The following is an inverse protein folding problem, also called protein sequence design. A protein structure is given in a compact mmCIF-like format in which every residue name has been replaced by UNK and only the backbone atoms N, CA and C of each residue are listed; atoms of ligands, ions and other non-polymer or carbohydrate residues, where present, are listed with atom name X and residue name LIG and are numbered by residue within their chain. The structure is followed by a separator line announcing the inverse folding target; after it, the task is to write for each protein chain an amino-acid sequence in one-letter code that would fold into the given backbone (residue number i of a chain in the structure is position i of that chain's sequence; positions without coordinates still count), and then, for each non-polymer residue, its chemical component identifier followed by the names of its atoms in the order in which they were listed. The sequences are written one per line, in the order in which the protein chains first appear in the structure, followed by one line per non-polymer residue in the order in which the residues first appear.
data_IF_539628127486
#
_entry.id   IF_539628127486
#
_cell.length_a   1.000
_cell.length_b   1.000
_cell.length_c   1.000
_cell.angle_alpha   90.00
_cell.angle_beta   90.00
_cell.angle_gamma   90.00
#
_symmetry.space_group_name_H-M   'P 1'
#
loop_
_entity.id
_entity.type
_entity.pdbx_description
1 polymer ?
#
# COMPACT_ATOMS: atom_id res chain seq x y z
N UNK A 1 13.06 -16.20 3.18
CA UNK A 1 13.69 -16.34 1.15
C UNK A 1 14.71 -16.95 0.96
N UNK A 2 14.61 -17.67 -0.23
CA UNK A 2 15.71 -18.58 -1.02
C UNK A 2 16.36 -17.72 -1.60
N UNK A 3 17.36 -18.36 -2.15
CA UNK A 3 18.40 -18.11 -3.25
C UNK A 3 17.86 -16.77 -4.42
N UNK A 4 16.93 -17.48 -4.57
CA UNK A 4 16.81 -16.92 -5.97
C UNK A 4 15.35 -15.80 -5.23
N UNK A 5 14.98 -15.59 -4.25
CA UNK A 5 14.33 -14.30 -3.85
C UNK A 5 15.08 -13.45 -3.54
N UNK A 6 16.02 -13.74 -3.30
CA UNK A 6 17.12 -12.60 -2.84
C UNK A 6 17.53 -12.22 -4.33
N UNK A 7 17.41 -12.66 -5.00
CA UNK A 7 18.09 -12.27 -6.84
C UNK A 7 16.73 -11.16 -7.51
N UNK A 8 15.65 -12.05 -6.94
CA UNK A 8 14.48 -11.33 -7.74
C UNK A 8 14.44 -9.81 -6.83
N UNK A 9 14.66 -9.84 -5.67
CA UNK A 9 14.34 -8.55 -4.87
C UNK A 9 15.59 -7.25 -4.91
N UNK A 10 16.61 -7.70 -5.53
CA UNK A 10 17.73 -7.11 -6.09
C UNK A 10 17.27 -6.67 -7.31
N UNK A 11 16.64 -7.68 -8.24
CA UNK A 11 16.28 -7.10 -9.87
C UNK A 11 14.79 -5.65 -9.24
N UNK A 12 14.38 -6.16 -8.17
CA UNK A 12 12.65 -5.30 -7.74
C UNK A 12 13.18 -3.78 -7.85
N UNK A 13 14.18 -4.10 -6.75
CA UNK A 13 15.14 -2.48 -6.54
C UNK A 13 15.61 -1.64 -7.43
N UNK A 14 16.03 -2.14 -8.37
CA UNK A 14 16.08 -1.67 -9.34
C UNK A 14 15.18 -0.84 -10.44
N UNK A 15 13.92 -1.66 -10.71
CA UNK A 15 12.81 -1.74 -11.28
C UNK A 15 12.00 -0.31 -10.66
N UNK A 16 12.35 -0.21 -8.88
CA UNK A 16 10.93 0.89 -8.19
C UNK A 16 11.46 2.15 -9.05
N UNK A 17 13.25 2.35 -9.30
CA UNK A 17 13.43 3.94 -9.54
C UNK A 17 12.54 4.55 -11.17
N UNK A 18 12.17 3.24 -11.74
CA UNK A 18 11.62 3.37 -13.03
C UNK A 18 10.28 3.04 -13.42
N UNK A 19 9.54 2.29 -12.33
CA UNK A 19 8.20 1.74 -11.97
C UNK A 19 7.19 2.72 -12.23
N UNK A 20 7.11 3.85 -11.36
CA UNK A 20 6.09 5.20 -11.66
C UNK A 20 6.46 5.85 -12.63
N UNK A 21 7.19 5.93 -13.62
CA UNK A 21 7.57 6.59 -15.18
C UNK A 21 6.95 5.96 -16.00
N UNK A 22 7.54 4.44 -15.99
CA UNK A 22 7.12 3.31 -17.17
C UNK A 22 5.50 3.15 -16.79
N UNK A 23 4.68 3.13 -15.63
CA UNK A 23 3.16 2.75 -15.34
C UNK A 23 2.80 3.89 -15.85
N UNK A 24 2.95 5.11 -15.70
CA UNK A 24 2.50 6.27 -16.18
C UNK A 24 2.12 6.49 -17.46
N UNK A 25 3.47 6.08 -18.12
CA UNK A 25 3.70 5.74 -19.34
C UNK A 25 2.84 4.74 -20.02
N UNK A 26 2.90 3.47 -19.79
CA UNK A 26 2.23 2.47 -19.85
C UNK A 26 0.60 2.85 -20.39
N UNK A 27 -0.27 3.59 -18.95
CA UNK A 27 -1.15 4.20 -18.97
C UNK A 27 -1.85 5.78 -19.76
N UNK A 28 -0.94 6.15 -20.04
CA UNK A 28 -1.14 7.23 -20.87
C UNK A 28 -1.14 6.41 -22.30
N UNK A 29 -0.57 5.63 -23.01
CA UNK A 29 -0.68 4.79 -24.01
C UNK A 29 -1.65 4.16 -24.24
N UNK A 30 -2.79 3.70 -23.20
CA UNK A 30 -3.13 2.37 -23.36
C UNK A 30 -3.02 1.13 -23.39
N UNK A 31 -1.57 0.85 -23.34
CA UNK A 31 -0.98 -0.30 -22.75
C UNK A 31 -1.67 -1.03 -22.31
N UNK A 32 -2.04 -0.70 -20.82
CA UNK A 32 -1.72 -1.23 -19.50
C UNK A 32 -3.56 -0.16 -19.23
N UNK A 33 -4.74 -0.97 -18.31
CA UNK A 33 -5.66 -0.55 -18.23
C UNK A 33 -5.68 -0.78 -17.00
N UNK A 34 -6.44 -0.42 -15.93
CA UNK A 34 -6.72 -0.41 -14.55
C UNK A 34 -7.75 0.55 -14.25
N UNK A 35 -8.73 0.18 -13.85
CA UNK A 35 -10.23 0.68 -13.38
C UNK A 35 -10.19 1.71 -12.14
N UNK A 36 -10.45 3.03 -12.60
CA UNK A 36 -9.72 3.73 -10.86
C UNK A 36 -10.76 3.60 -10.10
N UNK A 37 -11.78 2.58 -9.56
CA UNK A 37 -12.29 2.60 -8.57
C UNK A 37 -11.85 2.37 -7.20
N UNK A 38 -12.15 2.40 -6.28
CA UNK A 38 -11.41 2.10 -4.73
C UNK A 38 -12.15 0.51 -4.76
N UNK A 39 -10.41 -0.30 -4.62
CA UNK A 39 -10.51 -1.47 -3.85
C UNK A 39 -11.46 -1.71 -2.94
N UNK A 40 -12.24 -3.31 -3.24
CA UNK A 40 -13.61 -3.75 -2.24
C UNK A 40 -13.64 -3.63 -0.99
N UNK A 41 -12.32 -3.73 -0.43
CA UNK A 41 -12.03 -4.07 1.33
C UNK A 41 -11.86 -2.71 2.11
N UNK A 42 -13.63 -2.50 2.62
CA UNK A 42 -13.55 -1.02 3.18
C UNK A 42 -13.00 -1.55 5.15
N UNK A 43 -12.06 -0.69 5.52
CA UNK A 43 -11.80 -0.88 7.00
C UNK A 43 -12.62 -0.19 7.54
N UNK A 44 -12.57 1.40 7.17
CA UNK A 44 -13.43 2.01 8.30
C UNK A 44 -13.11 3.66 7.83
N UNK A 45 -13.04 4.58 8.50
CA UNK A 45 -12.81 5.89 9.02
C UNK A 45 -11.53 6.12 9.62
N UNK A 46 -10.43 7.46 8.84
CA UNK A 46 -9.51 8.38 9.91
C UNK A 46 -10.59 8.10 10.86
N UNK A 47 -10.16 8.01 12.41
CA UNK A 47 -10.82 9.08 13.45
C UNK A 47 -10.55 10.57 13.11
N UNK A 48 -11.41 10.94 13.85
CA UNK A 48 -11.38 12.55 14.28
C UNK A 48 -10.79 13.28 14.59
N UNK A 49 -9.49 14.25 14.14
CA UNK A 49 -8.96 15.11 14.60
C UNK A 49 -7.41 14.11 14.18
N UNK A 50 -7.38 13.31 13.92
CA UNK A 50 -6.23 12.64 13.63
C UNK A 50 -5.50 12.83 12.07
N UNK A 51 -3.86 12.76 11.76
CA UNK A 51 -3.65 13.31 10.78
C UNK A 51 -3.38 12.04 10.06
N UNK A 52 -2.35 12.62 8.85
CA UNK A 52 -2.08 11.37 8.09
C UNK A 52 -0.47 11.13 8.82
N UNK A 53 -0.09 12.07 8.94
CA UNK A 53 1.54 12.04 9.82
C UNK A 53 1.76 10.98 11.09
N UNK A 54 0.63 11.29 12.00
CA UNK A 54 0.19 10.43 13.05
C UNK A 54 0.04 9.30 12.55
N UNK A 55 -0.95 8.67 11.59
CA UNK A 55 -1.44 7.36 11.59
C UNK A 55 0.14 6.70 10.77
N UNK A 56 1.05 7.25 10.09
CA UNK A 56 2.03 6.46 9.19
C UNK A 56 3.06 6.17 10.35
N UNK A 57 3.35 7.34 11.27
CA UNK A 57 3.98 7.06 12.67
C UNK A 57 3.74 6.43 12.97
N UNK A 58 2.54 6.08 13.36
CA UNK A 58 1.91 4.66 14.74
C UNK A 58 2.12 3.78 13.95
N UNK A 59 1.66 3.28 12.74
CA UNK A 59 1.88 2.33 11.96
C UNK A 59 3.43 1.58 11.27
N UNK A 60 4.34 3.00 11.16
CA UNK A 60 5.71 2.61 10.93
C UNK A 60 6.46 1.56 12.17
N UNK A 61 5.99 2.82 13.46
CA UNK A 61 6.77 2.38 14.43
C UNK A 61 6.04 1.28 15.35
N UNK A 62 4.90 1.00 15.12
CA UNK A 62 4.22 -0.13 15.62
C UNK A 62 4.29 -1.47 15.31
N UNK A 63 3.94 -1.36 13.76
CA UNK A 63 3.86 -2.20 12.92
C UNK A 63 4.50 -2.40 11.62
N UNK A 64 5.30 -2.01 11.52
CA UNK A 64 6.70 -2.18 10.89
C UNK A 64 5.64 -2.12 8.83
N UNK A 65 5.09 -0.67 8.90
CA UNK A 65 3.89 -0.34 7.76
C UNK A 65 5.12 0.45 7.04
N UNK A 66 5.48 0.67 5.79
CA UNK A 66 5.82 1.69 4.99
C UNK A 66 5.77 1.83 3.76
N UNK A 67 5.99 2.80 2.60
CA UNK A 67 5.75 2.90 1.71
C UNK A 67 5.54 1.78 0.33
N UNK A 68 4.17 1.64 -0.24
CA UNK A 68 4.36 0.92 -1.18
C UNK A 68 4.29 1.32 -3.03
N UNK A 69 5.25 1.11 -3.46
CA UNK A 69 5.75 1.94 -4.97
C UNK A 69 5.06 0.84 -5.74
N UNK A 70 4.92 -0.54 -6.08
CA UNK A 70 4.19 -0.90 -7.04
C UNK A 70 2.70 -1.51 -6.93
N UNK A 71 2.13 -0.74 -6.97
CA UNK A 71 0.52 -0.75 -6.68
C UNK A 71 -0.01 0.07 -7.30
N UNK A 72 -1.30 0.00 -7.80
CA UNK A 72 -2.45 0.43 -8.22
C UNK A 72 -2.64 1.98 -7.97
N UNK A 73 -2.68 3.06 -8.14
CA UNK A 73 -3.17 4.55 -7.47
C UNK A 73 -4.66 4.63 -8.13
N UNK A 74 -5.51 4.42 -6.93
CA UNK A 74 -6.44 4.88 -7.02
C UNK A 74 -7.86 6.09 -6.98
N UNK A 75 -8.56 6.65 -7.21
CA UNK A 75 -8.72 7.68 -7.07
C UNK A 75 -9.29 8.43 -5.98
N UNK A 76 -8.55 9.63 -5.57
CA UNK A 76 -8.40 9.95 -4.27
C UNK A 76 -7.50 9.32 -3.58
N UNK A 77 -7.08 8.10 -3.72
CA UNK A 77 -5.88 7.92 -2.65
C UNK A 77 -4.67 9.08 -2.34
N UNK A 78 -4.61 8.94 -1.14
CA UNK A 78 -3.66 9.99 -0.28
C UNK A 78 -2.50 9.19 0.39
N UNK A 79 -2.56 7.89 0.57
CA UNK A 79 -1.52 6.82 1.39
C UNK A 79 -2.03 5.54 0.71
N UNK A 80 -0.40 5.01 0.32
CA UNK A 80 -0.53 3.59 -0.19
C UNK A 80 0.60 2.54 1.37
N UNK A 81 0.10 2.41 1.85
CA UNK A 81 1.03 1.97 2.63
C UNK A 81 0.85 -0.37 2.60
N UNK A 82 1.99 -0.78 2.91
CA UNK A 82 2.28 -1.43 2.67
C UNK A 82 3.34 -2.42 4.48
N UNK A 83 3.13 -3.74 4.88
CA UNK A 83 3.43 -4.62 5.79
C UNK A 83 3.94 -5.61 4.74
N UNK A 84 4.68 -6.51 5.00
CA UNK A 84 5.46 -7.60 4.94
C UNK A 84 5.43 -8.37 5.45
N UNK A 85 4.69 -9.62 5.67
CA UNK A 85 4.49 -10.83 6.05
C UNK A 85 6.22 -11.98 6.18
N UNK A 86 6.30 -11.73 4.95
CA UNK A 86 7.49 -12.31 4.34
C UNK A 86 7.70 -11.68 2.91
N UNK A 87 8.31 -12.79 2.28
CA UNK A 87 8.36 -12.32 0.44
C UNK A 87 7.44 -12.66 -0.32
N UNK A 88 6.57 -13.51 -0.23
CA UNK A 88 5.32 -14.28 -0.67
C UNK A 88 4.23 -13.10 -0.52
N UNK A 89 4.16 -12.40 0.74
CA UNK A 89 2.57 -11.63 0.83
C UNK A 89 2.80 -11.13 2.03
N UNK A 90 1.69 -10.45 1.79
CA UNK A 90 1.69 -8.44 2.28
C UNK A 90 0.43 -7.96 2.73
N UNK A 91 0.29 -7.34 3.71
CA UNK A 91 -1.04 -6.54 3.97
C UNK A 91 -0.65 -4.91 3.18
N UNK A 92 -1.57 -4.96 2.36
CA UNK A 92 -1.86 -3.33 2.01
C UNK A 92 -3.16 -2.48 2.30
N UNK A 93 -2.73 -1.29 2.77
CA UNK A 93 -3.45 -0.71 3.08
C UNK A 93 -3.34 1.20 2.66
N UNK A 94 -4.77 1.80 2.00
CA UNK A 94 -5.04 2.66 1.53
C UNK A 94 -5.74 3.78 2.16
N UNK A 95 -5.56 4.86 1.90
CA UNK A 95 -6.53 6.37 2.80
C UNK A 95 -6.46 6.80 1.60
N UNK A 96 -7.85 7.43 1.19
CA UNK A 96 -8.45 8.49 0.71
C UNK A 96 -8.42 9.66 1.31
N UNK A 97 -8.82 10.42 0.34
CA UNK A 97 -8.94 12.22 0.47
C UNK A 97 -10.05 12.53 1.43
N UNK A 98 -10.91 11.57 1.82
CA UNK A 98 -12.06 11.86 2.24
C UNK A 98 -12.25 11.03 3.90
N UNK A 99 -10.71 10.36 4.05
CA UNK A 99 -10.11 9.88 5.01
C UNK A 99 -10.80 8.39 5.19
N UNK A 100 -11.62 7.72 4.29
CA UNK A 100 -11.67 6.23 4.19
C UNK A 100 -10.39 5.67 4.01
N UNK A 101 -10.44 4.70 4.74
CA UNK A 101 -9.19 3.34 4.77
C UNK A 101 -10.07 2.23 4.16
N UNK A 102 -8.90 1.50 3.37
CA UNK A 102 -9.10 0.06 2.68
C UNK A 102 -7.46 -0.49 2.75
N UNK A 103 -8.20 -1.82 2.63
CA UNK A 103 -7.60 -2.94 2.98
C UNK A 103 -7.77 -4.22 2.69
N UNK A 104 -6.39 -4.75 2.32
CA UNK A 104 -6.53 -5.99 2.29
C UNK A 104 -5.27 -6.74 1.66
N UNK A 105 -5.34 -8.30 2.09
CA UNK A 105 -4.27 -9.32 2.31
C UNK A 105 -3.83 -10.01 1.07
N UNK A 106 -2.21 -10.16 0.17
CA UNK A 106 -2.38 -10.38 -1.11
C UNK A 106 -0.96 -10.74 -1.18
N UNK A 107 -0.66 -11.49 -2.12
CA UNK A 107 0.94 -11.47 -2.61
C UNK A 107 1.80 -10.09 -3.18
N UNK A 108 3.14 -9.69 -2.78
CA UNK A 108 4.19 -9.19 -3.27
C UNK A 108 3.91 -9.26 -4.66
N UNK A 109 4.39 -7.58 -4.97
CA UNK A 109 4.57 -7.81 -6.63
C UNK A 109 6.20 -7.98 -6.90
N UNK A 110 7.02 -8.44 -5.55
CA UNK A 110 8.14 -9.29 -5.68
C UNK A 110 8.79 -11.11 -6.14
N UNK A 111 6.77 -11.25 -5.83
CA UNK A 111 7.26 -12.91 -5.85
C UNK A 111 6.23 -12.98 -6.68
N UNK A 112 4.96 -12.37 -6.70
CA UNK A 112 3.92 -12.83 -8.02
C UNK A 112 3.48 -11.52 -8.66
N UNK A 113 4.39 -10.53 -9.99
CA UNK A 113 3.91 -9.49 -10.13
C UNK A 113 2.88 -10.00 -11.36
N UNK A 114 2.49 -10.85 -11.61
CA UNK A 114 1.47 -10.91 -12.86
C UNK A 114 0.15 -10.85 -11.95
N UNK A 115 -0.34 -11.56 -11.07
CA UNK A 115 -0.95 -12.07 -9.98
C UNK A 115 -1.68 -10.54 -9.15
N UNK A 116 -0.55 -10.37 -8.54
CA UNK A 116 -0.18 -8.90 -7.82
C UNK A 116 -1.13 -7.90 -8.12
N UNK A 117 -0.85 -7.43 -10.03
CA UNK A 117 -1.48 -6.73 -11.08
C UNK A 117 -3.34 -7.23 -11.40
N UNK A 118 -3.23 -8.66 -11.33
CA UNK A 118 -4.48 -8.82 -11.60
C UNK A 118 -5.45 -8.93 -10.15
N UNK A 119 -4.71 -8.39 -9.17
CA UNK A 119 -5.62 -8.61 -8.15
C UNK A 119 -6.26 -10.26 -7.71
N UNK A 120 -5.08 -11.25 -7.85
CA UNK A 120 -5.69 -12.32 -7.36
C UNK A 120 -4.76 -12.43 -6.33
N UNK A 121 -5.66 -13.39 -5.37
CA UNK A 121 -5.09 -14.09 -4.11
C UNK A 121 -5.65 -12.62 -2.93
N UNK A 122 -6.31 -11.60 -3.36
CA UNK A 122 -6.47 -10.77 -2.44
C UNK A 122 -7.59 -11.27 -0.84
N UNK A 123 -7.32 -10.93 0.11
CA UNK A 123 -7.91 -11.81 0.91
C UNK A 123 -8.79 -10.29 1.83
N UNK A 124 -9.75 -10.22 2.60
CA UNK A 124 -10.12 -9.62 3.61
C UNK A 124 -9.60 -9.55 4.82
N UNK A 125 -8.76 -9.30 5.41
CA UNK A 125 -8.41 -9.14 6.52
C UNK A 125 -8.75 -8.29 7.76
N UNK A 126 -9.96 -7.66 7.64
CA UNK A 126 -10.13 -6.56 8.39
C UNK A 126 -9.78 -6.21 9.53
N UNK A 127 -9.84 -7.59 10.59
CA UNK A 127 -9.52 -7.75 11.91
C UNK A 127 -8.08 -7.52 12.61
N UNK A 128 -7.22 -8.16 11.44
CA UNK A 128 -5.73 -7.46 11.52
C UNK A 128 -5.57 -5.82 11.06
N UNK A 129 -6.95 -5.59 10.65
CA UNK A 129 -6.22 -4.25 10.10
C UNK A 129 -7.01 -3.04 11.35
N UNK A 130 -8.09 -3.48 11.56
CA UNK A 130 -8.35 -2.90 12.81
C UNK A 130 -7.27 -3.00 14.10
N UNK A 131 -6.75 -4.27 14.67
CA UNK A 131 -5.92 -3.88 15.27
C UNK A 131 -4.58 -3.07 15.03
N UNK A 132 -3.80 -3.60 14.10
CA UNK A 132 -2.83 -2.25 13.49
C UNK A 132 -3.33 -0.71 13.57
N UNK A 133 -4.62 -0.44 13.38
CA UNK A 133 -5.50 1.19 13.15
C UNK A 133 -5.31 1.38 14.50
N UNK A 134 -5.87 0.72 15.36
CA UNK A 134 -6.42 0.88 16.69
C UNK A 134 -7.15 2.02 17.39
N UNK A 135 -6.84 2.96 17.88
CA UNK A 135 -7.62 4.51 17.85
C UNK A 135 -7.50 5.23 16.88
N UNK A 136 -6.99 4.15 15.44
CA UNK A 136 -7.24 5.66 14.29
C UNK A 136 -8.52 5.36 13.79
N UNK A 137 -8.83 4.81 13.75
CA UNK A 137 -9.87 3.84 12.54
C UNK A 137 -11.06 3.96 13.65
N UNK A 138 -12.44 4.34 12.96
CA UNK A 138 -13.86 4.41 12.96
C UNK A 138 -14.17 3.81 12.18
N UNK A 139 -15.58 3.09 12.60
CA UNK A 139 -16.60 2.36 11.67
C UNK A 139 -17.46 3.49 11.34
N UNK A 140 -17.63 4.39 12.16
CA UNK A 140 -18.93 5.52 11.28
C UNK A 140 -18.36 6.21 10.77
N UNK A 141 -18.82 6.53 9.28
CA UNK A 141 -18.59 7.81 8.66
C UNK A 141 -18.31 8.69 9.11
N UNK A 142 -16.56 9.03 8.52
CA UNK A 142 -16.35 10.19 8.81
C UNK A 142 -15.56 11.37 7.89
N UNK A 143 -16.55 12.23 7.36
CA UNK A 143 -15.30 12.66 5.97
C UNK A 143 -14.16 13.52 6.87
N UNK A 144 -12.89 13.16 5.88
CA UNK A 144 -11.70 14.26 6.36
C UNK A 144 -11.71 14.85 5.48
N UNK A 145 -10.72 16.19 5.00
CA UNK A 145 -9.97 16.79 3.87
C UNK A 145 -9.06 16.40 3.96
N UNK A 146 -8.38 15.39 3.42
CA UNK A 146 -6.94 14.77 3.73
C UNK A 146 -5.99 15.71 2.59
N UNK A 147 -4.83 15.81 2.31
CA UNK A 147 -4.02 16.12 1.34
C UNK A 147 -3.15 15.06 1.10
N UNK A 148 -2.63 14.79 -0.23
CA UNK A 148 -1.61 13.65 -0.75
C UNK A 148 -0.40 14.24 0.10
N UNK A 149 0.41 13.13 0.58
CA UNK A 149 1.05 12.82 1.40
C UNK A 149 2.58 13.33 0.34
N UNK A 150 3.31 14.59 0.08
CA UNK A 150 4.22 14.90 -0.52
C UNK A 150 5.22 14.15 -0.75
N UNK A 151 5.69 12.95 0.09
CA UNK A 151 6.49 11.86 0.35
C UNK A 151 5.98 10.63 -0.50
N UNK A 152 4.40 10.66 -0.89
CA UNK A 152 3.84 9.29 -1.24
C UNK A 152 4.65 8.50 -2.09
N UNK A 153 5.79 9.34 -3.05
CA UNK A 153 6.18 8.32 -4.02
C UNK A 153 7.89 8.50 -3.78
N UNK A 154 8.46 8.70 -2.35
CA UNK A 154 9.83 8.66 -1.94
C UNK A 154 10.14 6.96 -1.98
N UNK A 155 10.93 6.91 -3.08
CA UNK A 155 11.48 5.34 -2.66
C UNK A 155 12.25 4.96 -1.26
N UNK A 156 12.99 5.82 -0.89
CA UNK A 156 13.79 5.96 0.21
C UNK A 156 13.16 5.13 1.49
N UNK A 157 11.56 5.77 1.39
CA UNK A 157 10.79 5.01 2.58
C UNK A 157 9.29 3.70 2.15
N UNK A 158 10.33 3.26 1.11
CA UNK A 158 9.91 1.89 0.67
C UNK A 158 10.72 1.04 1.63
N UNK A 159 9.44 -0.27 2.08
CA UNK A 159 9.98 -1.45 2.85
C UNK A 159 10.22 -2.42 2.14
N UNK A 160 11.32 -3.11 2.84
CA UNK A 160 11.47 -4.09 1.69
C UNK A 160 12.23 -5.76 2.36
N UNK A 161 11.95 -6.80 2.37
CA UNK A 161 12.19 -7.87 3.49
C UNK A 161 13.14 -7.98 4.41
N UNK A 162 14.48 -7.31 3.66
CA UNK A 162 15.70 -7.77 4.15
C UNK A 162 16.96 -5.95 4.56
N UNK A 163 15.78 -5.40 4.75
CA UNK A 163 16.32 -3.80 5.59
C UNK A 163 16.14 -4.86 7.06
N UNK A 164 17.48 -5.28 7.95
CA UNK A 164 17.91 -5.30 9.34
C UNK A 164 17.36 -4.22 9.77
N UNK A 165 16.63 -3.52 10.95
CA UNK A 165 16.46 -2.69 11.88
C UNK A 165 17.40 -2.78 12.42
#
# INVERSE_FOLDING_TARGET
MTFFDKIKLKFWHFIYGFFIPVQKFLLKYGIIHHQIQRQKYHIGWLAKGKTLEELKLHLHSNWGFGNHFVAWTDNGQVLSWRKLTDFQDQYHLRVFKDGEIRGHFEFTPEAHPIEHLEEKGEVEKKEDFLKFLGGFVVQKKYISHLMMDPNAYNPESEIVVDQKL
#
